data_IF_021024639064
#
_entry.id   IF_021024639064
#
_cell.length_a   1.000
_cell.length_b   1.000
_cell.length_c   1.000
_cell.angle_alpha   90.00
_cell.angle_beta   90.00
_cell.angle_gamma   90.00
#
_symmetry.space_group_name_H-M   'P 1'
#
loop_
_entity.id
_entity.type
_entity.pdbx_description
1 polymer ?
#
# COMPACT_ATOMS: atom_id res chain seq x y z
N UNK A 1 -20.03 -0.67 -4.25
CA UNK A 1 -18.89 0.36 -5.26
C UNK A 1 -19.06 1.93 -4.82
N UNK A 2 -19.37 2.27 -4.31
CA UNK A 2 -19.65 3.70 -3.73
C UNK A 2 -18.48 4.57 -3.48
N UNK A 3 -17.59 3.52 -2.72
CA UNK A 3 -16.07 4.50 -2.46
C UNK A 3 -14.90 5.13 -3.52
N UNK A 4 -15.86 3.93 -4.50
CA UNK A 4 -14.84 4.16 -6.06
C UNK A 4 -15.60 4.98 -7.29
N UNK A 5 -16.86 5.29 -6.69
CA UNK A 5 -18.05 6.04 -7.41
C UNK A 5 -16.84 7.82 -7.63
N UNK A 6 -16.91 7.99 -9.09
CA UNK A 6 -15.86 8.92 -10.07
C UNK A 6 -14.65 8.82 -9.77
N UNK A 7 -14.22 7.89 -9.51
CA UNK A 7 -12.58 7.16 -10.22
C UNK A 7 -12.82 6.85 -11.48
N UNK A 8 -12.38 7.52 -12.68
CA UNK A 8 -12.10 6.27 -13.92
C UNK A 8 -11.73 5.04 -13.99
N UNK A 9 -12.31 4.37 -14.14
CA UNK A 9 -11.55 3.09 -14.64
C UNK A 9 -11.71 2.98 -16.07
N UNK A 10 -11.05 2.09 -16.85
CA UNK A 10 -11.27 1.83 -17.92
C UNK A 10 -11.46 0.37 -17.95
N UNK A 11 -12.68 -0.47 -18.88
CA UNK A 11 -12.52 -1.33 -18.91
C UNK A 11 -11.91 -2.61 -19.80
N UNK A 12 -11.30 -3.90 -19.31
CA UNK A 12 -10.14 -4.98 -20.04
C UNK A 12 -11.03 -6.11 -19.92
N UNK A 13 -11.02 -6.68 -21.54
CA UNK A 13 -11.07 -7.75 -21.49
C UNK A 13 -10.09 -8.87 -20.87
N UNK A 14 -10.33 -9.65 -19.80
CA UNK A 14 -10.03 -10.91 -19.20
C UNK A 14 -10.81 -12.07 -19.80
N UNK A 15 -9.81 -13.48 -19.29
CA UNK A 15 -10.16 -14.82 -19.15
C UNK A 15 -11.28 -14.78 -17.94
N UNK A 16 -11.07 -13.92 -17.38
CA UNK A 16 -11.94 -14.46 -15.84
C UNK A 16 -11.88 -12.90 -15.01
N UNK A 17 -13.18 -13.19 -14.58
CA UNK A 17 -12.87 -12.21 -13.13
C UNK A 17 -14.01 -10.78 -13.30
N UNK A 18 -13.42 -9.28 -12.92
CA UNK A 18 -13.72 -8.19 -13.01
C UNK A 18 -13.10 -7.22 -14.09
N UNK A 19 -13.68 -7.10 -14.98
CA UNK A 19 -13.22 -5.99 -16.06
C UNK A 19 -12.98 -4.85 -16.25
N UNK A 20 -13.47 -4.12 -15.14
CA UNK A 20 -13.07 -2.97 -14.54
C UNK A 20 -11.82 -2.86 -13.49
N UNK A 21 -10.97 -1.50 -14.42
CA UNK A 21 -9.67 -1.99 -14.02
C UNK A 21 -9.45 -0.40 -13.35
N UNK A 22 -9.06 0.13 -12.36
CA UNK A 22 -8.98 1.43 -11.89
C UNK A 22 -7.36 1.41 -11.66
N UNK A 23 -6.95 2.83 -11.88
CA UNK A 23 -5.59 3.29 -11.77
C UNK A 23 -4.70 3.11 -10.55
N UNK A 24 -3.60 2.60 -10.70
CA UNK A 24 -2.81 2.29 -9.30
C UNK A 24 -2.80 4.10 -8.50
N UNK A 25 -3.06 3.55 -6.99
CA UNK A 25 -3.21 4.13 -6.00
C UNK A 25 -4.58 4.87 -5.21
N UNK A 26 -5.80 4.46 -6.97
CA UNK A 26 -6.95 3.98 -6.46
C UNK A 26 -7.38 3.54 -4.68
N UNK A 27 -8.20 4.24 -4.18
CA UNK A 27 -8.14 3.47 -2.86
C UNK A 27 -10.16 3.64 -2.20
N UNK A 28 -10.44 2.70 -1.53
CA UNK A 28 -11.66 2.75 -1.02
C UNK A 28 -11.63 2.19 0.49
N UNK A 29 -12.70 2.92 1.87
CA UNK A 29 -12.88 2.72 2.53
C UNK A 29 -13.43 1.34 2.66
N UNK A 30 -13.43 0.17 3.65
CA UNK A 30 -14.56 -1.37 3.74
C UNK A 30 -14.47 -1.10 5.21
N UNK A 31 -15.71 -1.04 5.77
CA UNK A 31 -16.34 -1.16 6.66
C UNK A 31 -16.73 -2.36 6.77
N UNK A 32 -16.30 -3.18 8.22
CA UNK A 32 -16.64 -4.57 8.59
C UNK A 32 -16.64 -4.46 9.73
N UNK A 33 -18.43 -4.72 10.37
CA UNK A 33 -18.60 -4.75 11.56
C UNK A 33 -17.98 -2.98 12.37
N UNK A 34 -17.31 -3.32 13.51
CA UNK A 34 -16.36 -1.69 13.62
C UNK A 34 -14.99 -1.26 13.05
N UNK A 35 -14.88 -2.24 12.36
CA UNK A 35 -13.48 -2.04 11.75
C UNK A 35 -13.65 -1.42 10.22
N UNK A 36 -12.22 -0.40 10.27
CA UNK A 36 -12.37 0.26 9.43
C UNK A 36 -11.19 0.11 8.04
N UNK A 37 -10.80 -0.96 6.90
CA UNK A 37 -10.25 -1.14 6.52
C UNK A 37 -9.93 0.32 5.18
N UNK A 38 -8.80 0.13 4.81
CA UNK A 38 -8.30 1.32 3.57
C UNK A 38 -7.74 0.44 2.43
N UNK A 39 -8.62 -0.05 1.34
CA UNK A 39 -7.96 -0.97 0.72
C UNK A 39 -7.25 0.10 -0.41
N UNK A 40 -5.96 -0.43 -1.18
CA UNK A 40 -5.58 0.45 -2.56
C UNK A 40 -4.72 -0.21 -3.66
N UNK A 41 -4.70 -0.08 -4.46
CA UNK A 41 -4.33 -0.29 -5.79
C UNK A 41 -3.08 -0.47 -5.73
N UNK A 42 -1.81 -1.43 -5.85
CA UNK A 42 -0.74 -0.94 -5.69
C UNK A 42 0.45 -1.71 -7.22
N UNK A 43 -0.59 -2.76 -7.52
CA UNK A 43 0.06 -4.06 -8.70
C UNK A 43 -1.67 -3.77 -9.69
N UNK A 44 -0.61 -4.06 -10.83
CA UNK A 44 -1.45 -4.73 -11.98
C UNK A 44 -1.78 -6.18 -12.29
N UNK A 45 -2.74 -6.65 -13.45
CA UNK A 45 -2.58 -7.74 -13.49
C UNK A 45 -2.69 -7.95 -14.94
N UNK A 46 -1.80 -8.49 -15.27
CA UNK A 46 -1.97 -8.91 -16.48
C UNK A 46 -2.96 -9.70 -16.99
N UNK A 47 -4.09 -9.21 -18.02
CA UNK A 47 -5.32 -10.13 -18.30
C UNK A 47 -5.32 -11.56 -19.05
N UNK A 48 -4.63 -11.70 -19.33
CA UNK A 48 -4.26 -13.35 -20.20
C UNK A 48 -3.25 -14.23 -19.61
N UNK A 49 -2.74 -13.93 -18.40
CA UNK A 49 -1.87 -14.56 -17.48
C UNK A 49 -2.42 -14.95 -16.21
N UNK A 50 -3.38 -13.73 -15.92
CA UNK A 50 -3.50 -13.47 -14.65
C UNK A 50 -2.57 -13.22 -13.03
N UNK A 51 -1.63 -13.24 -13.94
CA UNK A 51 -0.52 -12.54 -12.97
C UNK A 51 -0.55 -11.15 -12.88
N UNK A 52 0.21 -10.83 -11.15
CA UNK A 52 -0.03 -9.91 -10.89
C UNK A 52 1.13 -9.16 -10.98
N UNK A 53 1.47 -8.03 -11.24
CA UNK A 53 2.79 -7.50 -11.36
C UNK A 53 2.88 -5.97 -10.83
N UNK A 54 4.18 -5.39 -10.33
CA UNK A 54 4.26 -4.25 -10.00
C UNK A 54 5.37 -3.55 -9.85
N UNK A 55 6.13 -2.55 -9.81
CA UNK A 55 7.61 -1.85 -9.96
C UNK A 55 7.49 -0.79 -8.64
N UNK A 56 8.75 0.00 -8.36
CA UNK A 56 8.80 0.82 -7.68
C UNK A 56 7.97 1.94 -7.49
N UNK A 57 7.64 2.35 -8.83
CA UNK A 57 7.69 3.66 -9.39
C UNK A 57 5.63 3.22 -9.07
N UNK A 58 5.05 2.20 -9.33
CA UNK A 58 3.91 2.36 -9.02
C UNK A 58 3.52 1.83 -7.22
N UNK A 59 4.40 1.19 -6.50
CA UNK A 59 4.41 1.17 -4.91
C UNK A 59 3.88 2.51 -4.88
N UNK A 60 5.59 3.48 -4.85
CA UNK A 60 5.57 4.95 -4.70
C UNK A 60 4.22 5.57 -4.51
N UNK A 61 3.45 5.57 -6.09
CA UNK A 61 2.47 6.13 -6.03
C UNK A 61 1.20 6.34 -5.79
N UNK A 62 1.26 4.58 -5.52
CA UNK A 62 0.72 3.55 -4.36
C UNK A 62 0.14 4.31 -3.04
N UNK A 63 1.24 4.51 -2.86
CA UNK A 63 1.90 5.08 -1.23
C UNK A 63 1.67 6.03 -0.81
N UNK A 64 2.09 7.11 -1.80
CA UNK A 64 1.67 9.00 -1.45
C UNK A 64 -0.15 8.10 -1.47
N UNK A 65 -1.13 8.10 -2.50
CA UNK A 65 -2.06 8.45 -2.57
C UNK A 65 -2.83 7.56 -1.31
N UNK A 66 -2.42 6.59 -0.79
CA UNK A 66 -2.93 5.69 0.54
C UNK A 66 -2.78 6.63 1.41
N UNK A 67 -1.53 7.66 1.95
CA UNK A 67 -1.12 8.45 2.68
C UNK A 67 -2.77 9.28 3.07
N UNK A 68 -2.29 10.01 1.81
CA UNK A 68 -3.42 11.32 1.45
C UNK A 68 -4.58 10.83 1.88
N UNK A 69 -5.38 9.94 1.60
CA UNK A 69 -6.95 9.16 1.70
C UNK A 69 -6.87 8.49 3.31
N UNK A 70 -5.71 8.17 4.03
CA UNK A 70 -5.53 7.56 5.35
C UNK A 70 -5.96 9.12 6.11
N UNK A 71 -4.98 9.97 5.56
CA UNK A 71 -5.69 11.19 6.75
C UNK A 71 -6.48 11.91 6.70
N UNK A 72 -7.47 12.00 5.76
CA UNK A 72 -8.58 11.76 5.69
C UNK A 72 -9.72 11.27 6.69
N UNK A 73 -9.33 9.94 6.68
CA UNK A 73 -9.74 8.73 7.44
C UNK A 73 -9.77 8.30 8.50
N UNK A 74 -8.46 8.21 9.17
CA UNK A 74 -7.91 7.80 10.14
C UNK A 74 -8.62 8.97 11.16
N UNK A 75 -8.82 10.20 11.04
CA UNK A 75 -9.62 11.30 11.98
C UNK A 75 -8.25 10.92 13.20
N UNK A 76 -7.20 10.69 12.95
CA UNK A 76 -5.98 11.19 13.78
C UNK A 76 -5.48 9.92 14.41
N UNK A 77 -6.44 8.52 14.11
CA UNK A 77 -6.35 7.06 14.92
C UNK A 77 -5.12 6.58 14.19
N UNK A 78 -4.28 5.78 14.77
CA UNK A 78 -3.31 4.89 14.97
C UNK A 78 -3.82 4.05 13.33
N UNK A 79 -2.53 4.62 12.00
CA UNK A 79 -2.89 3.64 10.83
C UNK A 79 -1.57 2.41 10.90
N UNK A 80 -2.59 1.64 10.49
CA UNK A 80 -2.09 0.16 10.31
C UNK A 80 -1.84 -0.69 9.24
N UNK A 81 -0.01 -0.34 8.42
CA UNK A 81 0.11 -1.23 7.65
C UNK A 81 0.63 -2.81 6.80
N UNK A 82 0.49 -3.55 6.98
CA UNK A 82 0.90 -4.45 6.98
C UNK A 82 2.45 -4.49 5.46
N UNK A 83 3.34 -5.08 5.66
CA UNK A 83 4.50 -5.19 4.92
C UNK A 83 4.21 -6.04 3.65
N UNK A 84 3.07 -4.65 2.94
CA UNK A 84 2.51 -5.23 0.95
C UNK A 84 4.05 -5.26 0.41
N UNK A 85 3.39 -5.63 -0.78
CA UNK A 85 4.07 -5.75 -2.02
C UNK A 85 5.13 -6.91 -1.76
N UNK A 86 5.42 -7.82 -0.70
CA UNK A 86 6.76 -8.89 -0.50
C UNK A 86 6.04 -10.51 -0.99
N UNK A 87 5.12 -10.52 -1.65
CA UNK A 87 4.15 -11.36 -2.17
C UNK A 87 4.04 -11.84 -3.51
N UNK A 88 3.18 -11.97 -3.57
CA UNK A 88 2.82 -12.62 -5.66
C UNK A 88 2.74 -10.82 -6.62
N UNK A 89 2.45 -9.84 -5.68
CA UNK A 89 2.38 -8.55 -7.02
C UNK A 89 4.10 -8.54 -7.36
N UNK A 90 4.92 -9.04 -7.34
CA UNK A 90 5.99 -9.22 -8.32
C UNK A 90 6.98 -8.01 -8.06
N UNK A 91 6.68 -7.18 -6.70
CA UNK A 91 8.01 -6.23 -6.87
C UNK A 91 8.88 -6.29 -6.78
N UNK A 92 9.74 -7.49 -6.27
CA UNK A 92 11.12 -8.11 -6.65
C UNK A 92 11.99 -7.61 -5.86
N UNK A 93 11.37 -6.67 -4.74
CA UNK A 93 12.27 -6.02 -3.96
C UNK A 93 12.72 -6.75 -2.45
N UNK A 94 13.79 -6.73 -2.01
CA UNK A 94 14.18 -7.70 -0.70
C UNK A 94 13.40 -6.63 0.20
N UNK A 95 13.21 -7.98 1.53
CA UNK A 95 12.12 -7.08 2.41
C UNK A 95 12.33 -5.72 3.15
N UNK A 96 14.00 -5.65 3.24
CA UNK A 96 14.44 -5.14 3.63
C UNK A 96 14.34 -2.91 2.99
N UNK A 97 14.55 -3.12 1.73
CA UNK A 97 14.59 -2.17 0.55
C UNK A 97 13.07 -1.98 0.60
N UNK A 98 11.93 -2.80 0.22
CA UNK A 98 10.53 -2.49 0.40
C UNK A 98 10.10 -1.96 2.16
N UNK A 99 10.41 -2.31 3.17
CA UNK A 99 10.57 -1.36 4.58
C UNK A 99 10.98 -0.34 4.15
N UNK A 100 11.91 0.15 3.89
CA UNK A 100 12.40 1.47 3.91
C UNK A 100 11.77 2.26 2.91
N UNK A 101 11.33 1.52 1.59
CA UNK A 101 10.54 2.41 0.96
C UNK A 101 9.38 2.81 1.52
N UNK A 102 8.48 1.77 2.20
CA UNK A 102 7.42 2.65 2.92
C UNK A 102 7.19 3.49 3.79
N UNK A 103 8.43 3.07 4.96
CA UNK A 103 8.86 3.94 5.65
C UNK A 103 9.75 5.59 5.23
N UNK A 104 9.80 5.48 3.88
CA UNK A 104 10.62 7.00 3.03
C UNK A 104 9.24 7.44 2.81
N UNK A 105 8.12 6.80 2.14
CA UNK A 105 6.62 7.21 1.93
C UNK A 105 6.17 8.05 3.03
N UNK A 106 6.35 7.20 3.91
CA UNK A 106 5.52 7.75 5.29
C UNK A 106 5.92 8.93 6.00
N UNK A 107 7.13 9.10 5.67
CA UNK A 107 7.90 10.03 6.35
C UNK A 107 7.79 11.05 5.55
N UNK A 108 7.93 10.93 3.94
CA UNK A 108 7.67 11.87 3.00
C UNK A 108 6.90 12.41 3.53
N UNK A 109 5.37 12.25 3.82
CA UNK A 109 4.19 12.17 3.26
C UNK A 109 3.76 13.53 4.75
N UNK A 110 4.19 12.73 5.84
CA UNK A 110 3.87 13.39 7.11
C UNK A 110 4.77 14.54 7.51
N UNK A 111 5.97 14.80 6.64
CA UNK A 111 6.77 16.26 6.60
C UNK A 111 5.70 17.17 5.92
N UNK A 112 5.14 16.53 4.57
CA UNK A 112 4.45 17.49 3.37
C UNK A 112 3.01 17.98 4.72
N UNK A 113 2.70 17.13 5.19
CA UNK A 113 1.21 17.35 6.04
C UNK A 113 1.04 16.22 6.80
N UNK A 114 1.36 16.21 7.89
CA UNK A 114 0.91 15.17 9.17
C UNK A 114 -0.17 14.23 8.59
N UNK A 115 0.68 12.74 8.70
CA UNK A 115 -1.13 11.95 8.10
C UNK A 115 -1.82 11.34 9.67
N UNK A 116 -1.10 10.92 10.46
CA UNK A 116 -1.50 10.44 11.96
C UNK A 116 -0.56 11.16 12.70
N UNK A 117 -0.97 10.70 14.52
CA UNK A 117 -0.24 10.12 14.90
C UNK A 117 0.58 9.49 15.39
N UNK A 118 0.08 8.47 14.91
CA UNK A 118 1.47 6.56 14.91
C UNK A 118 0.97 5.74 13.36
N UNK A 119 1.55 5.59 12.69
CA UNK A 119 1.89 4.70 11.70
C UNK A 119 2.48 3.76 12.01
N UNK A 120 1.71 2.11 12.27
CA UNK A 120 2.21 1.11 12.26
C UNK A 120 2.41 0.31 11.32
N UNK A 121 3.97 0.09 11.16
CA UNK A 121 4.07 -1.47 9.69
C UNK A 121 4.19 -2.77 10.68
N UNK A 122 2.95 -3.59 9.58
CA UNK A 122 3.30 -4.71 10.69
C UNK A 122 3.92 -5.89 9.65
N UNK A 123 4.42 -6.48 10.59
CA UNK A 123 5.55 -7.98 10.09
C UNK A 123 5.28 -9.02 10.42
N UNK A 124 4.49 -9.83 9.49
CA UNK A 124 4.64 -11.56 10.15
C UNK A 124 6.32 -11.85 10.47
N UNK A 125 5.82 -13.01 11.46
CA UNK A 125 6.95 -13.14 12.07
C UNK A 125 8.56 -14.34 11.36
N UNK A 126 7.87 -14.42 9.93
CA UNK A 126 8.69 -15.22 8.89
C UNK A 126 9.76 -14.20 8.37
N UNK A 127 9.46 -12.71 8.59
CA UNK A 127 9.93 -11.76 8.08
C UNK A 127 11.61 -11.50 8.89
N UNK A 128 11.21 -11.87 10.17
CA UNK A 128 12.33 -11.45 11.01
C UNK A 128 13.57 -12.12 10.42
N UNK A 129 13.38 -13.23 9.84
CA UNK A 129 15.02 -14.16 9.39
C UNK A 129 16.05 -13.45 8.48
N UNK A 130 14.59 -12.26 7.43
CA UNK A 130 15.42 -11.60 6.59
C UNK A 130 15.72 -10.58 6.68
N UNK A 131 15.72 -9.89 8.04
CA UNK A 131 15.83 -8.87 8.75
C UNK A 131 16.20 -8.36 9.92
N UNK A 132 16.84 -7.46 10.13
CA UNK A 132 17.48 -7.32 11.44
C UNK A 132 16.94 -5.44 11.60
N UNK A 133 15.73 -5.68 12.29
CA UNK A 133 15.26 -4.15 13.08
C UNK A 133 16.02 -3.30 13.66
N UNK A 134 17.52 -3.78 13.90
CA UNK A 134 18.31 -3.07 14.66
C UNK A 134 18.69 -1.88 13.47
N UNK A 135 19.14 -2.36 12.73
CA UNK A 135 19.58 -1.71 11.58
C UNK A 135 18.92 -0.79 10.70
N UNK A 136 17.66 -1.55 10.86
CA UNK A 136 16.73 -0.43 10.01
C UNK A 136 16.34 0.81 10.70
N UNK A 137 16.06 0.39 12.36
CA UNK A 137 16.08 1.75 12.98
C UNK A 137 17.23 2.68 13.20
N UNK A 138 18.36 1.85 13.16
CA UNK A 138 19.71 2.91 13.08
C UNK A 138 19.56 4.13 12.14
N UNK A 139 19.43 3.39 10.66
CA UNK A 139 18.92 3.72 9.45
C UNK A 139 18.54 5.51 9.70
N UNK A 140 17.33 5.55 10.35
CA UNK A 140 16.20 6.37 10.19
C UNK A 140 16.33 6.89 11.77
N UNK A 141 17.40 6.71 13.19
CA UNK A 141 17.34 7.60 13.63
C UNK A 141 18.76 8.63 13.60
N UNK A 142 19.32 8.46 12.47
CA UNK A 142 20.41 9.68 12.41
C UNK A 142 19.85 11.29 11.53
#
# INVERSE_FOLDING_TARGET
NEQLKGIESSEVEKVEGKTQCFPIGSSAVITVDQDRYLAFAFAKTDPETCKAYSDVTMMWVALHQLWQRARIESNGNAVNLPLVGSGLSGLGLPTRDLLNLIVLSAITETKSKQVTNRIRIVLHRDRFEDLDLRDVKQHWET
#
